data_IF_575425283161
#
_entry.id   IF_575425283161
#
_cell.length_a   1.000
_cell.length_b   1.000
_cell.length_c   1.000
_cell.angle_alpha   90.00
_cell.angle_beta   90.00
_cell.angle_gamma   90.00
#
_symmetry.space_group_name_H-M   'P 1'
#
loop_
_entity.id
_entity.type
_entity.pdbx_description
1 polymer ?
#
# COMPACT_ATOMS: atom_id res chain seq x y z
N UNK A 1 12.98 18.44 -13.06
CA UNK A 1 12.43 17.23 -13.61
C UNK A 1 13.35 16.47 -12.69
N UNK A 2 12.87 15.49 -11.85
CA UNK A 2 13.78 14.46 -11.22
C UNK A 2 13.98 12.99 -12.40
N UNK A 3 15.34 12.92 -12.33
CA UNK A 3 15.53 12.14 -13.28
C UNK A 3 14.94 10.55 -13.23
N UNK A 4 14.09 10.29 -13.94
CA UNK A 4 13.55 8.77 -13.55
C UNK A 4 14.60 7.53 -13.99
N UNK A 5 15.23 7.28 -12.17
CA UNK A 5 15.97 5.88 -12.85
C UNK A 5 15.20 4.79 -13.34
N UNK A 6 15.72 4.09 -14.47
CA UNK A 6 15.19 2.97 -15.11
C UNK A 6 15.01 1.95 -13.62
N UNK A 7 14.25 1.33 -13.90
CA UNK A 7 12.97 -0.49 -12.51
C UNK A 7 14.38 -0.76 -12.39
N UNK A 8 15.30 -1.12 -13.18
CA UNK A 8 16.48 -2.56 -12.76
C UNK A 8 17.94 -1.21 -11.89
N UNK A 9 17.85 -0.23 -12.16
CA UNK A 9 18.76 0.20 -11.35
C UNK A 9 18.63 1.23 -9.98
N UNK A 10 17.34 0.82 -9.35
CA UNK A 10 16.79 1.92 -8.13
C UNK A 10 17.57 1.00 -7.21
N UNK A 11 17.63 1.14 -6.16
CA UNK A 11 18.07 0.32 -4.79
C UNK A 11 16.84 -0.54 -4.49
N UNK A 12 17.54 -1.72 -3.81
CA UNK A 12 16.65 -2.29 -2.83
C UNK A 12 16.44 -2.28 -1.95
N UNK A 13 14.80 -2.11 -1.24
CA UNK A 13 14.72 -1.95 0.06
C UNK A 13 14.52 -3.29 0.80
N UNK A 14 13.87 -4.19 0.22
CA UNK A 14 13.52 -5.63 1.05
C UNK A 14 13.21 -6.72 -0.13
N UNK A 15 13.78 -7.65 0.51
CA UNK A 15 13.57 -9.02 -0.50
C UNK A 15 12.93 -10.00 0.12
N UNK A 16 11.76 -10.72 0.23
CA UNK A 16 11.04 -11.85 0.04
C UNK A 16 11.86 -13.42 -0.79
N UNK A 17 12.34 -14.47 0.13
CA UNK A 17 12.82 -15.49 -0.39
C UNK A 17 12.36 -16.27 0.35
N UNK A 18 11.90 -17.17 -0.71
CA UNK A 18 10.74 -18.48 -0.52
C UNK A 18 10.43 -18.30 0.59
N UNK A 19 9.39 -17.44 0.75
CA UNK A 19 8.56 -17.28 2.25
C UNK A 19 7.50 -17.85 2.39
N UNK A 20 7.81 -19.16 3.43
CA UNK A 20 6.28 -19.38 4.03
C UNK A 20 5.68 -19.33 5.12
N UNK A 21 4.39 -19.57 5.23
CA UNK A 21 3.28 -19.34 6.40
C UNK A 21 2.90 -19.87 6.59
N UNK A 22 2.58 -20.69 7.39
CA UNK A 22 1.52 -21.83 8.19
C UNK A 22 0.91 -21.25 9.62
N UNK A 23 -0.43 -21.14 9.43
CA UNK A 23 -0.71 -20.91 10.80
C UNK A 23 -1.19 -21.92 11.48
N UNK A 24 -1.43 -22.38 12.98
CA UNK A 24 -2.11 -22.63 13.72
C UNK A 24 -3.29 -24.42 12.71
N UNK A 25 -3.06 -24.92 12.82
CA UNK A 25 -3.94 -25.96 12.08
C UNK A 25 -3.59 -26.09 10.90
N UNK A 26 -2.27 -26.18 10.67
CA UNK A 26 -1.77 -26.61 9.15
C UNK A 26 -2.21 -25.14 8.36
N UNK A 27 -2.73 -24.44 8.65
CA UNK A 27 -3.17 -23.66 7.82
C UNK A 27 -2.40 -23.17 6.72
N UNK A 28 -1.41 -23.30 5.51
CA UNK A 28 -0.68 -22.93 4.88
C UNK A 28 -1.33 -21.53 4.16
N UNK A 29 -0.79 -20.35 4.45
CA UNK A 29 -1.44 -19.21 3.53
C UNK A 29 -0.18 -18.74 3.22
N UNK A 30 0.76 -19.10 2.98
CA UNK A 30 2.00 -18.76 1.73
C UNK A 30 2.88 -19.86 1.47
N UNK A 31 3.27 -20.10 0.34
CA UNK A 31 4.00 -20.95 0.10
C UNK A 31 5.15 -20.17 -0.96
N UNK A 32 6.63 -20.41 -0.81
CA UNK A 32 7.58 -20.03 -1.59
C UNK A 32 7.66 -18.73 -2.11
N UNK A 33 6.89 -17.64 -1.40
CA UNK A 33 6.65 -16.66 -1.81
C UNK A 33 7.87 -15.34 -2.35
N UNK A 34 8.44 -15.45 -3.34
CA UNK A 34 9.18 -14.26 -3.44
C UNK A 34 8.94 -13.23 -3.79
N UNK A 35 9.69 -11.77 -3.47
CA UNK A 35 9.00 -10.45 -3.74
C UNK A 35 10.44 -9.79 -4.10
N UNK A 36 10.91 -8.82 -4.87
CA UNK A 36 11.78 -7.94 -4.55
C UNK A 36 10.84 -6.60 -5.04
N UNK A 37 11.09 -5.83 -3.75
CA UNK A 37 10.99 -4.20 -3.82
C UNK A 37 12.23 -3.12 -3.48
N UNK A 38 11.84 -2.23 -4.29
CA UNK A 38 12.87 -1.21 -5.00
C UNK A 38 12.53 0.34 -4.06
N UNK A 39 13.49 0.99 -4.36
CA UNK A 39 12.76 2.40 -3.56
C UNK A 39 12.21 3.24 -5.13
N UNK A 40 10.97 3.51 -4.51
CA UNK A 40 10.20 4.17 -5.14
C UNK A 40 9.14 3.21 -6.18
N UNK A 41 9.03 1.94 -5.67
CA UNK A 41 7.89 1.05 -6.45
C UNK A 41 6.98 1.93 -5.72
N UNK A 42 5.71 1.39 -7.03
CA UNK A 42 4.33 0.80 -6.38
C UNK A 42 3.72 -0.17 -7.10
N UNK A 43 3.81 -1.28 -6.04
CA UNK A 43 3.90 -2.84 -6.14
C UNK A 43 2.11 -2.93 -5.75
N UNK A 44 1.77 -3.26 -6.51
CA UNK A 44 -0.05 -3.85 -6.03
C UNK A 44 0.39 -5.60 -6.20
N UNK A 45 -0.23 -6.64 -4.63
CA UNK A 45 -0.49 -7.39 -4.74
C UNK A 45 -1.96 -7.66 -5.29
N UNK A 46 -2.36 -8.76 -6.46
CA UNK A 46 -3.63 -8.64 -7.26
C UNK A 46 -3.86 -10.46 -7.04
N UNK A 47 -4.96 -10.48 -6.66
CA UNK A 47 -5.51 -12.05 -6.43
C UNK A 47 -7.07 -12.09 -5.44
N UNK A 48 -7.59 -13.34 -5.84
CA UNK A 48 -8.54 -13.20 -5.00
C UNK A 48 -8.90 -13.65 -3.47
N UNK A 49 -9.75 -13.52 -3.08
CA UNK A 49 -9.39 -13.19 -1.39
C UNK A 49 -9.52 -14.77 -0.63
N UNK A 50 -8.49 -14.31 0.51
CA UNK A 50 -7.61 -15.23 1.42
C UNK A 50 -6.16 -16.04 0.52
N UNK A 51 -6.13 -15.58 -0.86
CA UNK A 51 -4.90 -15.68 -0.90
C UNK A 51 -3.63 -15.53 -0.88
N UNK A 52 -3.61 -14.76 0.73
CA UNK A 52 -2.44 -14.44 1.42
C UNK A 52 -2.21 -12.96 1.41
N UNK A 53 -2.58 -12.42 0.69
CA UNK A 53 -1.93 -10.58 0.69
C UNK A 53 -1.49 -10.26 1.44
N UNK A 54 -2.88 -9.92 2.64
CA UNK A 54 -2.98 -9.34 3.93
C UNK A 54 -1.55 -10.34 4.80
N UNK A 55 -1.77 -11.22 4.52
CA UNK A 55 -0.64 -12.42 5.71
C UNK A 55 1.22 -12.03 4.48
N UNK A 56 1.09 -11.73 3.55
CA UNK A 56 2.36 -11.02 2.97
C UNK A 56 2.76 -9.47 3.36
N UNK A 57 2.01 -8.35 3.70
CA UNK A 57 2.14 -7.44 4.49
C UNK A 57 2.05 -7.71 5.62
N UNK A 58 1.91 -8.34 6.40
CA UNK A 58 2.01 -8.37 8.02
C UNK A 58 3.64 -9.22 8.09
N UNK A 59 3.86 -9.84 7.69
CA UNK A 59 5.32 -10.18 7.88
C UNK A 59 6.22 -9.30 7.14
N UNK A 60 5.98 -8.53 6.10
CA UNK A 60 6.99 -7.37 5.85
C UNK A 60 6.56 -5.98 7.14
N UNK A 61 5.48 -6.14 7.27
CA UNK A 61 5.63 -4.96 8.57
C UNK A 61 6.22 -5.37 9.54
N UNK A 62 6.25 -6.85 9.95
CA UNK A 62 6.76 -7.71 11.26
C UNK A 62 6.07 -7.68 12.08
N UNK A 63 4.65 -7.90 11.92
CA UNK A 63 3.75 -8.25 12.72
C UNK A 63 3.04 -9.93 12.97
N UNK A 64 4.12 -10.51 11.99
CA UNK A 64 4.43 -12.07 12.43
C UNK A 64 5.66 -12.55 11.73
N UNK A 65 6.37 -13.87 12.07
CA UNK A 65 7.26 -14.13 11.60
C UNK A 65 7.05 -15.10 10.44
N UNK A 66 7.72 -15.14 9.36
CA UNK A 66 7.59 -15.92 8.09
C UNK A 66 8.24 -17.71 9.03
N UNK A 67 7.26 -18.57 8.54
CA UNK A 67 7.59 -20.16 8.99
C UNK A 67 8.96 -21.01 8.82
N UNK A 68 9.11 -20.41 6.98
CA UNK A 68 10.09 -20.59 6.25
C UNK A 68 10.37 -19.90 5.85
N UNK A 69 11.80 -19.80 4.72
CA UNK A 69 12.34 -18.83 3.95
C UNK A 69 13.09 -17.37 4.72
N UNK A 70 12.93 -16.26 4.18
CA UNK A 70 13.33 -15.08 5.27
C UNK A 70 12.95 -13.47 3.92
N UNK A 71 12.84 -12.86 4.94
CA UNK A 71 12.75 -11.41 4.51
C UNK A 71 13.72 -10.55 4.74
N UNK A 72 14.77 -9.89 3.88
CA UNK A 72 16.32 -9.33 3.96
C UNK A 72 15.68 -7.93 3.57
N UNK A 73 15.80 -6.97 4.49
CA UNK A 73 16.20 -5.68 4.34
C UNK A 73 17.22 -4.86 4.00
N UNK A 74 17.57 -4.26 2.85
CA UNK A 74 19.01 -3.81 2.29
C UNK A 74 19.32 -2.59 3.33
N UNK A 75 18.64 -2.26 4.52
CA UNK A 75 19.30 -1.54 5.60
C UNK A 75 18.29 -1.49 6.91
N UNK A 76 19.01 -1.76 8.32
CA UNK A 76 18.46 -1.60 9.23
C UNK A 76 17.41 -0.46 9.64
N UNK A 77 16.18 -1.02 9.89
CA UNK A 77 14.59 -0.54 9.97
C UNK A 77 14.57 0.12 11.44
N UNK A 78 14.45 1.41 11.07
CA UNK A 78 14.19 2.03 11.91
C UNK A 78 12.76 2.39 12.56
N UNK A 79 12.46 3.17 13.75
CA UNK A 79 11.27 3.36 13.92
C UNK A 79 10.41 4.26 12.82
N UNK A 80 9.63 4.14 12.42
CA UNK A 80 8.73 5.18 11.38
C UNK A 80 8.94 5.04 10.09
N UNK A 81 9.75 3.92 9.82
CA UNK A 81 10.25 3.65 8.47
C UNK A 81 9.18 3.17 7.41
N UNK A 82 8.18 2.63 8.34
CA UNK A 82 6.96 1.76 7.48
C UNK A 82 5.63 2.28 8.48
N UNK A 83 5.05 2.90 7.21
CA UNK A 83 3.84 3.29 7.35
C UNK A 83 2.89 2.15 7.28
N UNK A 84 1.40 1.97 7.93
CA UNK A 84 0.42 1.13 7.26
C UNK A 84 -0.93 1.19 7.39
N UNK A 85 -1.23 1.34 6.30
CA UNK A 85 -2.96 1.44 6.55
C UNK A 85 -3.99 0.32 6.07
N UNK A 86 -4.89 -0.22 7.20
CA UNK A 86 -5.61 -0.86 6.96
C UNK A 86 -7.22 -1.01 6.85
N UNK A 87 -7.54 -1.46 6.05
CA UNK A 87 -8.77 -1.86 5.07
C UNK A 87 -9.88 -0.95 5.89
N UNK A 88 -9.73 -0.62 7.42
CA UNK A 88 -10.79 -0.23 8.33
C UNK A 88 -9.31 1.00 8.87
N UNK A 89 -9.88 2.19 8.53
CA UNK A 89 -9.30 2.94 8.95
C UNK A 89 -8.61 3.19 10.49
N UNK A 90 -9.24 2.31 11.22
CA UNK A 90 -8.76 2.43 12.97
C UNK A 90 -7.97 3.68 13.62
N UNK A 91 -9.19 4.24 13.19
CA UNK A 91 -8.94 5.48 14.23
C UNK A 91 -9.43 5.46 15.57
N UNK A 92 -8.82 6.28 16.31
CA UNK A 92 -8.93 6.57 17.76
C UNK A 92 -10.27 7.10 18.09
N UNK A 93 -11.74 6.85 18.11
CA UNK A 93 -13.08 7.67 18.02
C UNK A 93 -13.00 8.76 19.05
N UNK A 94 -12.12 8.89 20.33
CA UNK A 94 -11.99 9.94 21.19
C UNK A 94 -11.04 10.46 20.75
N UNK A 95 -10.07 10.64 20.08
CA UNK A 95 -8.84 11.37 19.26
C UNK A 95 -9.33 12.71 18.49
N UNK A 96 -9.11 13.58 17.74
CA UNK A 96 -9.74 14.50 16.85
C UNK A 96 -8.44 13.76 15.19
N UNK A 97 -8.80 14.59 14.39
CA UNK A 97 -7.77 14.04 13.13
C UNK A 97 -6.62 14.65 13.44
N UNK A 98 -6.23 15.65 14.17
CA UNK A 98 -5.00 16.32 14.36
C UNK A 98 -4.29 14.84 15.57
N UNK A 99 -5.10 14.77 16.26
CA UNK A 99 -4.58 13.59 17.71
C UNK A 99 -4.70 12.43 17.01
N UNK A 100 -4.98 11.79 15.91
CA UNK A 100 -4.89 10.77 15.24
C UNK A 100 -3.61 10.55 14.39
N UNK A 101 -3.41 11.75 13.62
CA UNK A 101 -2.22 12.28 12.90
C UNK A 101 -1.01 11.83 13.39
N UNK A 102 -0.90 12.30 14.83
CA UNK A 102 -0.13 12.66 16.15
C UNK A 102 0.22 11.28 16.55
N UNK A 103 -0.58 10.21 16.64
CA UNK A 103 0.12 8.97 16.82
C UNK A 103 1.36 8.44 17.01
N UNK A 104 1.78 8.33 15.51
CA UNK A 104 2.98 7.59 15.35
C UNK A 104 4.18 8.27 15.84
N UNK A 105 4.17 9.68 15.93
CA UNK A 105 5.06 10.57 16.73
C UNK A 105 5.48 10.45 18.47
N UNK A 106 4.11 10.48 18.88
CA UNK A 106 3.41 10.06 20.48
C UNK A 106 4.11 8.68 20.51
N UNK A 107 3.91 8.16 19.78
CA UNK A 107 5.20 6.75 19.90
C UNK A 107 6.24 6.77 19.94
N UNK A 108 6.69 7.73 19.05
CA UNK A 108 8.06 7.58 19.46
C UNK A 108 8.55 8.34 20.46
N UNK A 109 7.87 8.65 21.37
CA UNK A 109 8.37 9.99 22.57
C UNK A 109 8.66 11.46 22.08
N UNK A 110 8.17 11.99 20.69
CA UNK A 110 7.97 12.78 20.01
C UNK A 110 6.87 14.19 20.82
N UNK A 111 7.37 15.12 21.18
CA UNK A 111 6.18 16.36 21.91
C UNK A 111 5.31 16.69 20.60
N UNK A 112 3.75 16.91 21.57
CA UNK A 112 2.94 17.52 20.11
C UNK A 112 3.58 19.01 19.23
N UNK A 113 3.94 19.32 20.14
CA UNK A 113 4.23 21.01 19.48
C UNK A 113 5.12 20.85 17.93
N UNK A 114 6.12 19.86 18.77
CA UNK A 114 7.51 19.48 17.52
C UNK A 114 6.96 19.10 16.22
N UNK A 115 6.14 18.27 16.80
CA UNK A 115 5.20 17.59 15.52
C UNK A 115 4.26 18.10 14.90
N UNK A 116 4.09 19.29 15.03
CA UNK A 116 2.57 19.93 14.77
C UNK A 116 2.44 20.62 13.08
N UNK A 117 3.95 21.26 12.95
CA UNK A 117 4.15 21.52 11.39
C UNK A 117 3.94 20.26 10.59
N UNK A 118 4.87 19.02 10.63
CA UNK A 118 4.28 18.00 9.81
C UNK A 118 3.21 17.00 10.18
N UNK A 119 2.39 17.13 11.05
CA UNK A 119 0.82 16.92 11.33
C UNK A 119 0.29 17.60 10.09
N UNK A 120 0.12 19.39 10.38
CA UNK A 120 -0.48 19.57 9.52
C UNK A 120 -0.08 19.78 7.94
N UNK A 121 1.37 19.47 7.27
CA UNK A 121 1.85 19.21 6.34
C UNK A 121 0.87 17.79 5.71
N UNK A 122 1.18 16.80 6.53
CA UNK A 122 0.51 15.47 5.84
C UNK A 122 -0.91 15.26 6.02
N UNK A 123 -2.14 16.35 6.85
CA UNK A 123 -3.22 16.68 6.57
C UNK A 123 -3.62 17.42 5.53
N UNK A 124 -2.29 18.45 5.08
CA UNK A 124 -2.94 19.09 3.66
C UNK A 124 -2.60 18.52 2.91
N UNK A 125 -1.35 17.44 2.58
CA UNK A 125 -1.50 16.24 1.40
C UNK A 125 -2.78 15.98 1.21
N UNK A 126 -3.80 15.52 1.83
CA UNK A 126 -4.70 14.45 2.25
C UNK A 126 -6.14 15.36 1.71
N UNK A 127 -5.90 16.97 1.77
CA UNK A 127 -7.02 17.35 2.10
C UNK A 127 -7.57 17.57 3.33
N UNK A 128 -7.58 17.37 4.60
CA UNK A 128 -8.16 17.41 5.46
C UNK A 128 -7.54 18.34 6.82
N UNK A 129 -6.77 19.34 6.36
CA UNK A 129 -6.22 20.63 7.60
C UNK A 129 -7.72 21.24 7.75
N UNK A 130 -8.77 21.68 7.20
CA UNK A 130 -9.85 22.18 7.64
C UNK A 130 -10.68 21.50 8.93
N UNK A 131 -10.11 20.03 8.73
CA UNK A 131 -11.07 19.40 9.31
C UNK A 131 -10.12 18.87 10.66
N UNK A 132 -9.06 19.40 10.83
CA UNK A 132 -8.04 18.82 11.89
C UNK A 132 -8.90 18.82 13.44
N UNK A 133 -9.89 19.23 13.95
CA UNK A 133 -10.16 19.08 14.79
C UNK A 133 -11.19 18.38 15.31
N UNK A 134 -11.95 17.95 14.09
CA UNK A 134 -12.99 17.28 14.14
C UNK A 134 -12.95 15.76 14.41
N UNK A 135 -13.34 15.10 15.01
CA UNK A 135 -13.71 13.75 15.30
C UNK A 135 -14.12 12.45 14.40
N UNK A 136 -13.22 11.56 14.42
CA UNK A 136 -14.28 10.62 13.71
C UNK A 136 -15.47 10.32 13.15
N UNK A 137 -16.29 10.61 14.16
CA UNK A 137 -17.39 10.02 14.01
C UNK A 137 -18.51 11.93 12.92
N UNK A 138 -17.77 12.84 12.84
CA UNK A 138 -18.27 13.71 11.88
C UNK A 138 -17.81 13.54 10.54
N UNK A 139 -16.12 12.86 10.28
CA UNK A 139 -15.89 11.93 9.12
C UNK A 139 -17.01 11.64 7.98
N UNK A 140 -16.81 11.41 6.90
CA UNK A 140 -17.15 10.50 6.00
C UNK A 140 -16.28 9.30 5.88
N UNK A 141 -16.66 8.32 5.11
CA UNK A 141 -15.83 7.10 5.44
C UNK A 141 -14.51 7.61 4.40
N UNK A 142 -14.51 7.75 3.21
CA UNK A 142 -13.26 8.49 2.59
C UNK A 142 -12.43 9.36 3.20
N UNK A 143 -12.91 10.21 4.23
CA UNK A 143 -12.29 11.53 4.99
C UNK A 143 -11.64 10.15 6.05
N UNK A 144 -12.39 9.54 6.62
CA UNK A 144 -11.81 8.86 7.57
C UNK A 144 -10.42 7.92 6.95
N UNK A 145 -10.26 7.16 5.53
CA UNK A 145 -9.50 7.22 5.25
C UNK A 145 -8.39 7.85 4.85
N UNK A 146 -8.80 9.17 4.44
CA UNK A 146 -7.63 9.96 4.12
C UNK A 146 -7.07 10.12 4.97
N UNK A 147 -7.65 10.21 6.79
CA UNK A 147 -6.65 10.33 7.83
C UNK A 147 -6.03 9.35 8.53
N UNK A 148 -6.37 7.61 7.77
CA UNK A 148 -5.72 7.12 7.92
C UNK A 148 -4.35 7.17 7.25
N UNK A 149 -4.83 7.29 5.94
CA UNK A 149 -3.26 7.64 5.27
C UNK A 149 -2.45 8.64 5.27
N UNK A 150 -2.87 9.75 6.18
CA UNK A 150 -1.73 10.95 6.67
C UNK A 150 -1.59 10.84 7.47
N UNK A 151 -2.30 9.83 8.89
CA UNK A 151 -1.35 8.93 10.27
C UNK A 151 -0.03 8.17 9.85
N UNK A 152 -0.07 7.33 8.14
CA UNK A 152 0.79 6.50 8.12
C UNK A 152 1.83 7.24 7.08
N UNK A 153 1.74 8.32 6.65
CA UNK A 153 3.08 9.09 6.03
C UNK A 153 3.20 10.01 6.79
N UNK A 154 2.74 10.53 8.26
CA UNK A 154 3.41 11.76 9.17
C UNK A 154 4.97 11.30 9.23
N UNK A 155 5.44 10.13 9.56
CA UNK A 155 7.02 10.27 9.86
C UNK A 155 8.33 10.28 8.46
N UNK A 156 7.13 10.15 7.91
CA UNK A 156 7.87 10.39 6.40
C UNK A 156 8.55 8.64 5.63
N UNK A 157 7.58 7.38 5.93
CA UNK A 157 8.26 6.39 6.25
C UNK A 157 8.99 6.00 4.39
N UNK A 158 9.44 4.98 4.64
CA UNK A 158 10.59 4.58 3.45
C UNK A 158 9.13 3.67 2.75
N UNK A 159 8.44 3.19 3.34
CA UNK A 159 7.38 2.14 2.91
C UNK A 159 6.63 2.54 3.19
N UNK A 160 5.84 2.02 2.49
CA UNK A 160 3.74 2.02 2.74
C UNK A 160 3.15 0.70 2.60
N UNK A 161 2.57 -0.11 3.42
CA UNK A 161 1.81 -1.09 3.90
C UNK A 161 0.17 -0.56 3.82
N UNK A 162 -0.72 -1.07 2.41
CA UNK A 162 -1.67 -0.54 2.08
C UNK A 162 -2.69 -1.95 2.18
N UNK A 163 -3.55 -2.46 3.07
CA UNK A 163 -4.50 -3.34 3.25
C UNK A 163 -5.72 -2.85 2.82
N UNK A 164 -6.05 -3.04 1.47
CA UNK A 164 -7.36 -2.94 0.80
C UNK A 164 -8.21 -1.68 1.05
N UNK A 165 -7.46 -0.69 1.07
CA UNK A 165 -7.59 0.77 1.68
C UNK A 165 -8.92 1.22 1.11
N UNK A 166 -9.62 0.88 -0.26
CA UNK A 166 -10.39 1.63 -0.80
C UNK A 166 -11.87 0.22 -0.83
N UNK A 167 -11.63 -0.73 -0.81
CA UNK A 167 -12.91 -1.73 -0.88
C UNK A 167 -14.25 -1.17 -0.23
N UNK A 168 -13.97 -0.67 1.10
CA UNK A 168 -15.50 -0.18 1.70
C UNK A 168 -16.15 1.07 0.83
N UNK A 169 -15.14 1.45 0.10
CA UNK A 169 -15.51 3.11 -0.68
C UNK A 169 -17.02 3.01 -1.89
N UNK A 170 -17.44 3.69 -2.20
CA UNK A 170 -18.32 3.77 -3.45
C UNK A 170 -17.14 4.22 -4.83
N UNK A 171 -17.41 3.69 -5.84
CA UNK A 171 -16.38 4.22 -7.19
C UNK A 171 -16.15 5.15 -7.51
N UNK A 172 -16.76 6.65 -7.01
CA UNK A 172 -16.50 7.86 -7.32
C UNK A 172 -15.18 7.94 -6.09
N UNK A 173 -15.41 8.05 -5.32
CA UNK A 173 -14.62 8.26 -3.99
C UNK A 173 -13.49 7.64 -4.37
N UNK A 174 -13.49 6.15 -4.62
CA UNK A 174 -12.29 5.39 -4.74
C UNK A 174 -11.35 5.83 -6.09
N UNK A 175 -12.30 6.39 -6.73
CA UNK A 175 -11.14 6.84 -8.21
C UNK A 175 -10.57 8.26 -7.77
N UNK A 176 -11.26 9.36 -6.86
CA UNK A 176 -10.46 10.31 -6.24
C UNK A 176 -9.06 10.16 -5.71
N UNK A 177 -9.49 9.26 -4.32
CA UNK A 177 -8.25 8.43 -3.53
C UNK A 177 -7.48 8.06 -4.51
N UNK A 178 -7.14 7.39 -5.41
CA UNK A 178 -6.31 6.61 -6.01
C UNK A 178 -5.71 7.72 -6.79
N UNK A 179 -6.31 8.69 -7.30
CA UNK A 179 -5.32 9.93 -7.80
C UNK A 179 -4.66 10.80 -6.85
N UNK A 180 -5.21 10.81 -5.51
CA UNK A 180 -4.54 11.52 -4.90
C UNK A 180 -3.75 10.78 -4.05
N UNK A 181 -3.31 9.31 -3.73
CA UNK A 181 -2.43 8.69 -3.74
C UNK A 181 -1.80 8.82 -4.83
N UNK A 182 -1.55 8.65 -5.57
CA UNK A 182 -0.69 8.85 -7.07
C UNK A 182 0.22 9.93 -6.50
N UNK A 183 -0.38 11.60 -6.71
CA UNK A 183 0.23 12.31 -6.36
C UNK A 183 0.97 12.64 -5.36
N UNK A 184 0.51 11.92 -3.52
CA UNK A 184 1.13 12.16 -2.41
C UNK A 184 2.76 11.16 -2.72
N UNK A 185 2.41 10.25 -3.23
CA UNK A 185 3.08 9.01 -3.93
C UNK A 185 4.74 9.65 -4.50
N UNK A 186 4.22 10.12 -5.64
CA UNK A 186 5.05 11.48 -6.39
C UNK A 186 5.79 12.11 -6.25
N UNK A 187 5.19 12.96 -4.49
CA UNK A 187 5.66 14.82 -4.18
C UNK A 187 6.59 14.00 -2.77
N UNK A 188 6.56 12.52 -2.33
CA UNK A 188 7.19 12.33 -1.12
C UNK A 188 8.30 11.12 -1.80
N UNK A 189 7.83 10.60 -2.80
CA UNK A 189 9.13 9.47 -3.59
C UNK A 189 9.19 8.50 -2.43
N UNK A 190 7.87 8.00 -1.40
CA UNK A 190 7.84 6.55 -0.60
C UNK A 190 7.54 5.55 -1.76
N UNK A 191 8.38 4.20 -1.08
CA UNK A 191 7.95 2.95 -1.59
C UNK A 191 6.36 2.26 -0.99
N UNK A 192 5.63 1.77 -1.98
CA UNK A 192 4.34 1.16 -1.74
C UNK A 192 3.65 -0.21 -2.12
N UNK A 193 2.92 -0.63 -1.05
CA UNK A 193 3.21 -2.17 -1.60
C UNK A 193 1.66 -2.22 -1.25
N UNK A 194 0.35 -2.08 -2.47
CA UNK A 194 -0.65 -2.23 -2.34
C UNK A 194 -1.54 -3.20 -2.41
N UNK A 195 -2.46 -3.95 -1.50
CA UNK A 195 -3.35 -4.92 -1.53
C UNK A 195 -4.68 -4.45 -2.54
N UNK A 196 -5.01 -5.51 -3.31
CA UNK A 196 -6.41 -4.82 -3.72
C UNK A 196 -6.95 -6.25 -4.58
N UNK A 197 -8.11 -5.97 -4.54
CA UNK A 197 -8.87 -6.95 -5.47
C UNK A 197 -9.25 -7.07 -6.98
N UNK A 198 -8.93 -5.26 -6.94
CA UNK A 198 -9.28 -4.92 -8.14
C UNK A 198 -8.01 -4.46 -9.26
N UNK A 199 -8.83 -5.46 -10.15
CA UNK A 199 -7.51 -4.84 -11.35
C UNK A 199 -7.34 -3.73 -12.09
N UNK A 200 -8.70 -2.93 -12.29
CA UNK A 200 -8.22 -1.08 -12.63
C UNK A 200 -7.37 -0.30 -11.49
N UNK A 201 -7.43 -0.96 -10.16
CA UNK A 201 -6.25 -0.10 -9.37
C UNK A 201 -5.27 -0.08 -9.58
N UNK A 202 -5.09 -2.14 -9.11
CA UNK A 202 -3.33 -2.36 -9.38
C UNK A 202 -2.85 -1.58 -10.94
N UNK A 203 -3.55 -1.63 -11.94
CA UNK A 203 -2.94 -1.02 -13.41
C UNK A 203 -3.15 0.41 -13.16
N UNK A 204 -3.99 1.04 -12.32
CA UNK A 204 -4.02 2.26 -12.68
C UNK A 204 -2.91 2.63 -11.33
N UNK A 205 -2.52 2.38 -10.09
CA UNK A 205 -1.56 2.66 -9.42
C UNK A 205 -0.16 1.95 -9.64
N UNK A 206 0.09 0.80 -10.26
CA UNK A 206 1.13 0.39 -9.97
C UNK A 206 1.98 0.38 -11.04
N UNK A 207 3.70 0.24 -10.96
CA UNK A 207 4.41 0.05 -11.74
C UNK A 207 4.65 -1.46 -12.51
N UNK A 208 4.12 -2.46 -10.76
CA UNK A 208 4.49 -3.77 -11.10
C UNK A 208 2.69 -4.44 -10.29
N UNK A 209 2.26 -5.13 -10.67
CA UNK A 209 0.95 -6.01 -10.47
C UNK A 209 2.03 -7.57 -10.25
N UNK A 210 1.95 -7.79 -8.95
CA UNK A 210 2.22 -8.72 -8.58
C UNK A 210 0.80 -10.26 -8.49
N UNK A 211 0.47 -10.83 -9.08
CA UNK A 211 -0.38 -11.58 -8.70
C UNK A 211 -0.60 -13.03 -7.96
N UNK A 212 -1.09 -13.09 -7.69
CA UNK A 212 -1.38 -14.31 -6.17
C UNK A 212 -2.57 -15.13 -6.36
N UNK A 213 -2.00 -16.45 -6.57
CA UNK A 213 -3.10 -17.56 -6.59
C UNK A 213 -3.47 -17.86 -4.83
N UNK A 214 -4.61 -18.53 -4.70
CA UNK A 214 -5.01 -18.99 -3.79
C UNK A 214 -4.63 -20.97 -3.06
N UNK A 215 -4.56 -20.65 -1.55
CA UNK A 215 -4.81 -22.57 -1.41
C UNK A 215 -3.29 -23.29 -1.96
N UNK A 216 -2.48 -22.94 -1.39
CA UNK A 216 -1.80 -21.59 -0.55
C UNK A 216 -1.16 -20.90 -1.43
N UNK A 217 -1.10 -19.31 -1.22
CA UNK A 217 -0.75 -18.39 -1.85
C UNK A 217 0.50 -18.43 -1.94
N UNK A 218 0.69 -18.08 -3.46
CA UNK A 218 1.92 -17.87 -4.12
C UNK A 218 1.79 -17.08 -4.90
N UNK A 219 2.88 -16.67 -5.66
CA UNK A 219 2.98 -15.93 -6.64
C UNK A 219 2.91 -16.40 -7.78
N UNK A 220 2.48 -16.36 -9.20
CA UNK A 220 1.87 -16.79 -10.08
C UNK A 220 2.82 -16.04 -11.73
N UNK A 221 2.33 -15.24 -11.32
CA UNK A 221 2.90 -13.54 -12.70
C UNK A 221 2.91 -12.75 -11.84
N UNK A 222 3.95 -12.13 -12.54
CA UNK A 222 4.01 -10.36 -12.55
C UNK A 222 4.27 -9.84 -13.56
N UNK A 223 3.01 -8.86 -13.59
CA UNK A 223 2.84 -7.91 -14.74
C UNK A 223 3.02 -6.50 -14.29
N UNK A 224 4.13 -5.72 -15.80
CA UNK A 224 4.66 -4.71 -15.67
C UNK A 224 3.74 -3.71 -16.28
N UNK A 225 3.38 -2.61 -15.55
CA UNK A 225 2.77 -1.77 -16.15
C UNK A 225 3.50 -0.36 -17.03
N UNK A 226 4.13 -0.39 -18.13
CA UNK A 226 4.74 0.49 -18.91
C UNK A 226 3.96 1.54 -19.27
N UNK A 227 3.68 2.61 -18.06
CA UNK A 227 3.12 4.05 -18.53
C UNK A 227 4.08 4.97 -17.61
N UNK A 228 3.36 6.40 -18.12
CA UNK A 228 4.24 7.20 -17.95
C UNK A 228 3.56 7.89 -16.40
N UNK A 229 4.27 8.38 -15.63
CA UNK A 229 3.64 8.75 -13.61
C UNK A 229 3.99 10.51 -13.76
N UNK A 230 3.23 10.66 -13.17
CA UNK A 230 1.81 10.04 -12.53
C UNK A 230 0.69 9.65 -13.23
N UNK A 231 -0.07 8.91 -13.15
CA UNK A 231 -0.68 8.47 -14.40
C UNK A 231 -2.13 9.50 -14.05
N UNK A 232 -2.96 10.22 -15.12
CA UNK A 232 -4.02 10.57 -15.35
C UNK A 232 -5.29 10.48 -15.77
N UNK A 233 -6.22 10.59 -15.55
CA UNK A 233 -7.82 9.93 -16.10
C UNK A 233 -7.78 9.72 -17.88
N UNK A 234 -7.30 10.47 -18.11
CA UNK A 234 -6.90 10.34 -20.00
C UNK A 234 -6.00 9.01 -19.91
N UNK A 235 -5.15 8.37 -19.12
CA UNK A 235 -4.44 6.95 -18.85
C UNK A 235 -5.92 6.20 -18.66
N UNK A 236 -6.61 5.94 -17.77
CA UNK A 236 -7.69 6.04 -17.66
C UNK A 236 -8.71 5.22 -18.60
N UNK A 237 -8.67 5.97 -19.80
CA UNK A 237 -9.62 5.96 -20.79
C UNK A 237 -9.18 5.49 -21.73
N UNK A 238 -7.27 5.14 -22.01
CA UNK A 238 -6.43 5.10 -23.07
C UNK A 238 -7.03 3.54 -23.61
N UNK A 239 -6.52 3.40 -24.78
CA UNK A 239 -6.29 2.04 -25.64
C UNK A 239 -5.00 1.05 -24.83
N UNK A 240 -4.28 1.84 -24.09
CA UNK A 240 -3.24 1.51 -23.10
C UNK A 240 -3.51 0.70 -21.59
N UNK A 241 -3.96 1.54 -21.07
CA UNK A 241 -4.89 1.30 -19.82
C UNK A 241 -5.51 -0.34 -20.12
N UNK A 242 -6.26 -0.32 -20.75
CA UNK A 242 -7.41 -1.11 -21.27
C UNK A 242 -6.73 -3.03 -21.92
N UNK A 243 -5.02 -2.56 -22.72
CA UNK A 243 -4.25 -3.66 -22.72
C UNK A 243 -4.13 -4.20 -21.89
N UNK A 244 -3.34 -3.31 -20.72
CA UNK A 244 -3.13 -3.63 -19.12
C UNK A 244 -3.51 -4.30 -18.13
N UNK A 245 -5.22 -3.98 -18.54
CA UNK A 245 -6.22 -4.86 -17.64
C UNK A 245 -6.90 -5.86 -18.26
N UNK A 246 -6.49 -6.44 -19.64
CA UNK A 246 -6.77 -7.62 -19.92
C UNK A 246 -5.58 -8.05 -19.70
N UNK A 247 -4.28 -7.62 -19.40
CA UNK A 247 -2.70 -8.44 -19.40
C UNK A 247 -3.08 -8.82 -18.06
N UNK A 248 -3.54 -7.78 -17.12
CA UNK A 248 -3.59 -8.26 -15.56
C UNK A 248 -5.06 -9.66 -15.25
N UNK A 249 -6.17 -8.87 -15.91
CA UNK A 249 -7.14 -9.93 -15.77
C UNK A 249 -6.73 -11.61 -16.50
N UNK A 250 -5.79 -11.75 -17.63
CA UNK A 250 -6.05 -12.99 -18.20
C UNK A 250 -5.03 -13.96 -17.03
N UNK A 251 -4.06 -12.99 -16.00
CA UNK A 251 -3.02 -13.31 -14.99
C UNK A 251 -3.73 -14.01 -14.11
N UNK A 252 -4.78 -12.96 -13.92
CA UNK A 252 -5.66 -13.15 -12.30
C UNK A 252 -6.21 -14.39 -12.95
N UNK A 253 -7.00 -14.88 -13.67
CA UNK A 253 -7.50 -15.82 -14.28
C UNK A 253 -7.16 -17.14 -14.26
N UNK A 254 -5.92 -17.33 -14.60
CA UNK A 254 -4.81 -18.35 -14.52
C UNK A 254 -4.02 -18.41 -13.22
N UNK A 255 -4.43 -17.28 -12.09
CA UNK A 255 -3.87 -17.89 -10.81
C UNK A 255 -5.21 -18.35 -10.12
N UNK A 256 -6.60 -18.03 -10.40
CA UNK A 256 -7.90 -18.56 -10.04
C UNK A 256 -8.38 -19.89 -10.28
N UNK A 257 -7.46 -20.19 -11.57
CA UNK A 257 -7.60 -21.69 -12.24
C UNK A 257 -6.58 -22.80 -11.14
N UNK A 258 -5.42 -22.17 -10.86
CA UNK A 258 -3.95 -22.90 -10.18
C UNK A 258 -4.56 -23.19 -8.56
N UNK A 259 -5.60 -22.76 -8.12
CA UNK A 259 -5.68 -22.06 -7.04
C UNK A 259 -6.33 -23.78 -6.16
#
# INVERSE_FOLDING_TARGET
MVAVVPFDQRAEVLRMNAVDKIFPGDVQALRGMDLQVREGDFISLLGPSGCGKSTALRLIAGLSDPTAGRIEWAAERQAGDIGVVFQEPTLMPWATVMQNAYLPFRLEGRSFNSAKDDILQALRLVGLEKFKNAYPRELSGGMKMRVSIARAMVTNPKLILMDEPFAALDEITRFKLNNDLLEMQARIGCTVIFVTHSVFESVFLSDRIVVMAARPGRVIEEVCVDAPYPRTEEFRTSAEYAAHCRAASRALEAAMEAA
#
